data_IF_942058036721
#
_entry.id   IF_942058036721
#
_cell.length_a   1.000
_cell.length_b   1.000
_cell.length_c   1.000
_cell.angle_alpha   90.00
_cell.angle_beta   90.00
_cell.angle_gamma   90.00
#
_symmetry.space_group_name_H-M   'P 1'
#
loop_
_entity.id
_entity.type
_entity.pdbx_description
1 polymer ?
#
# COMPACT_ATOMS: atom_id res chain seq x y z
N UNK A 1 0.85 23.30 -16.23
CA UNK A 1 0.68 22.58 -15.30
C UNK A 1 1.60 21.91 -14.81
N UNK A 2 2.39 21.85 -13.85
CA UNK A 2 3.35 20.69 -13.29
C UNK A 2 2.70 19.37 -13.03
N UNK A 3 2.44 17.88 -13.36
CA UNK A 3 1.95 16.99 -12.81
C UNK A 3 2.26 16.59 -11.41
N UNK A 4 1.44 16.37 -10.47
CA UNK A 4 1.69 16.00 -9.11
C UNK A 4 2.75 14.81 -8.80
N UNK A 5 2.22 13.76 -9.81
CA UNK A 5 3.07 12.81 -9.93
C UNK A 5 3.43 12.20 -10.97
N UNK A 6 5.10 11.75 -11.09
CA UNK A 6 5.17 11.22 -12.52
C UNK A 6 4.95 9.68 -12.35
N UNK A 7 4.74 9.18 -13.88
CA UNK A 7 4.19 8.12 -13.86
C UNK A 7 4.26 8.10 -16.06
N UNK A 8 5.51 7.99 -16.21
CA UNK A 8 6.05 7.82 -17.68
C UNK A 8 5.86 7.17 -18.39
N UNK A 9 4.84 5.42 -17.88
CA UNK A 9 4.01 5.15 -18.99
C UNK A 9 3.18 4.07 -18.25
N UNK A 10 2.49 3.34 -18.62
CA UNK A 10 1.43 2.47 -18.10
C UNK A 10 2.48 1.12 -17.46
N UNK A 11 2.04 0.91 -16.65
CA UNK A 11 2.21 -0.11 -15.60
C UNK A 11 3.55 0.20 -15.15
N UNK A 12 4.24 1.44 -15.44
CA UNK A 12 5.43 1.89 -13.96
C UNK A 12 5.43 1.33 -12.56
N UNK A 13 6.29 0.71 -12.29
CA UNK A 13 6.57 0.47 -10.35
C UNK A 13 6.51 1.95 -10.06
N UNK A 14 5.88 1.78 -8.97
CA UNK A 14 5.51 3.19 -8.02
C UNK A 14 5.94 2.60 -6.35
N UNK A 15 6.69 3.41 -5.87
CA UNK A 15 7.05 3.57 -4.28
C UNK A 15 5.67 4.26 -3.54
N UNK A 16 5.24 3.41 -2.71
CA UNK A 16 4.29 4.61 -1.95
C UNK A 16 4.70 3.76 -0.58
N UNK A 17 4.66 4.76 0.51
CA UNK A 17 4.84 5.21 1.55
C UNK A 17 3.28 5.40 2.25
N UNK A 18 3.07 4.57 3.35
CA UNK A 18 1.92 5.69 4.07
C UNK A 18 1.97 5.27 5.35
N UNK A 19 1.78 6.57 6.23
CA UNK A 19 1.86 6.77 7.46
C UNK A 19 1.05 6.97 8.15
N UNK A 20 0.97 6.04 9.82
CA UNK A 20 -0.70 6.31 10.67
C UNK A 20 -0.18 7.87 11.34
N UNK A 21 -1.60 8.31 11.64
CA UNK A 21 -1.61 9.54 12.17
C UNK A 21 -0.57 9.73 13.04
N UNK A 22 0.48 10.49 13.13
CA UNK A 22 1.43 10.87 13.93
C UNK A 22 2.64 10.33 14.38
N UNK A 23 2.31 9.05 12.78
CA UNK A 23 3.62 7.85 13.47
C UNK A 23 3.10 6.66 14.39
N UNK A 24 2.45 6.87 14.98
CA UNK A 24 1.68 6.08 16.41
C UNK A 24 1.52 4.58 16.07
N UNK A 25 2.04 3.68 16.66
CA UNK A 25 1.78 2.58 16.55
C UNK A 25 0.39 1.82 16.39
N UNK A 26 -0.48 1.74 15.44
CA UNK A 26 -1.96 1.76 15.34
C UNK A 26 -2.01 0.77 14.29
N UNK A 27 -0.91 0.09 13.69
CA UNK A 27 -0.83 -0.64 13.09
C UNK A 27 -0.56 -2.06 13.62
N UNK A 28 -0.70 -3.39 13.68
CA UNK A 28 -1.06 -4.56 14.49
C UNK A 28 -0.12 -5.91 13.81
N UNK A 29 0.97 -5.69 13.26
CA UNK A 29 1.16 -6.90 11.90
C UNK A 29 1.27 -8.32 12.84
N UNK A 30 0.64 -9.11 12.23
CA UNK A 30 0.35 -10.64 12.83
C UNK A 30 -0.45 -10.94 12.37
N UNK A 31 -1.06 -13.42 12.00
CA UNK A 31 -1.97 -13.29 11.57
C UNK A 31 -3.20 -13.11 11.34
N UNK A 32 -3.69 -12.94 12.31
CA UNK A 32 -5.30 -11.66 12.15
C UNK A 32 -5.22 -10.45 11.12
N UNK A 33 -3.98 -9.56 11.76
CA UNK A 33 -4.33 -8.41 10.90
C UNK A 33 -3.51 -8.80 9.21
N UNK A 34 -2.83 -9.76 9.06
CA UNK A 34 -1.97 -10.08 8.15
C UNK A 34 -3.47 -10.28 6.84
N UNK A 35 -4.28 -11.40 7.79
CA UNK A 35 -5.79 -11.85 6.80
C UNK A 35 -6.01 -10.61 6.27
N UNK A 36 -6.50 -9.97 7.55
CA UNK A 36 -7.57 -8.65 7.45
C UNK A 36 -6.56 -7.96 6.02
N UNK A 37 -4.84 -7.30 6.13
CA UNK A 37 -4.73 -6.20 5.13
C UNK A 37 -4.49 -7.05 3.88
N UNK A 38 -4.10 -8.51 3.81
CA UNK A 38 -3.85 -8.67 2.37
C UNK A 38 -5.51 -8.94 1.77
N UNK A 39 -6.87 -9.16 2.60
CA UNK A 39 -7.89 -9.52 1.87
C UNK A 39 -7.93 -7.78 1.13
N UNK A 40 -8.03 -6.80 1.99
CA UNK A 40 -8.45 -5.44 1.29
C UNK A 40 -7.53 -4.93 0.36
N UNK A 41 -6.22 -5.82 0.74
CA UNK A 41 -5.53 -5.15 -0.57
C UNK A 41 -5.84 -6.23 -2.35
N UNK A 42 -6.26 -7.22 -1.76
CA UNK A 42 -6.66 -8.15 -2.92
C UNK A 42 -8.41 -7.76 -3.56
N UNK A 43 -8.62 -7.13 -2.84
CA UNK A 43 -10.00 -6.53 -3.22
C UNK A 43 -9.78 -5.26 -3.91
N UNK A 44 -8.81 -4.69 -3.31
CA UNK A 44 -8.39 -3.19 -3.76
C UNK A 44 -7.85 -3.53 -5.46
N UNK A 45 -7.05 -4.69 -5.69
CA UNK A 45 -6.17 -5.22 -6.56
C UNK A 45 -7.66 -5.24 -8.13
N UNK A 46 -8.77 -5.94 -7.43
CA UNK A 46 -9.82 -6.12 -8.31
C UNK A 46 -10.74 -5.16 -8.75
N UNK A 47 -10.64 -4.47 -7.70
CA UNK A 47 -11.70 -2.96 -8.23
C UNK A 47 -10.88 -2.16 -9.03
N UNK A 48 -9.80 -1.98 -8.85
CA UNK A 48 -9.08 -1.30 -9.81
C UNK A 48 -8.25 -1.80 -11.09
N UNK A 49 -8.36 -2.75 -11.33
CA UNK A 49 -7.28 -3.66 -12.10
C UNK A 49 -5.93 -3.42 -12.57
N UNK A 50 -5.80 -3.55 -10.88
CA UNK A 50 -3.67 -3.09 -11.26
C UNK A 50 -3.44 -4.42 -10.13
N UNK A 51 -1.94 -3.98 -10.17
CA UNK A 51 -1.19 -5.38 -9.31
C UNK A 51 -0.48 -4.46 -8.07
N UNK A 52 -0.35 -5.32 -7.37
CA UNK A 52 0.26 -4.77 -6.47
C UNK A 52 1.57 -5.99 -6.35
N UNK A 53 3.18 -5.39 -6.54
CA UNK A 53 3.54 -6.12 -6.40
C UNK A 53 4.63 -6.75 -5.27
N UNK A 54 4.57 -6.17 -3.96
CA UNK A 54 5.06 -6.42 -2.95
C UNK A 54 4.16 -5.38 -1.99
N UNK A 55 4.24 -5.76 -0.72
CA UNK A 55 4.07 -5.16 0.77
C UNK A 55 4.72 -5.20 1.92
N UNK A 56 5.00 -4.46 2.78
CA UNK A 56 5.57 -4.64 4.04
C UNK A 56 4.68 -3.71 4.88
N UNK A 57 4.97 -3.87 5.66
CA UNK A 57 4.05 -3.53 7.11
C UNK A 57 4.45 -3.71 8.75
N UNK A 58 4.47 -2.26 8.73
CA UNK A 58 5.23 -2.14 10.46
C UNK A 58 3.98 -1.24 11.49
N UNK A 59 4.20 -1.37 12.34
CA UNK A 59 3.80 -0.82 13.52
C UNK A 59 3.02 0.80 12.93
N UNK A 60 3.74 1.65 12.50
CA UNK A 60 3.54 2.93 12.22
C UNK A 60 3.17 3.24 10.78
N UNK A 61 3.81 2.76 9.89
CA UNK A 61 3.78 2.64 8.59
C UNK A 61 3.32 1.41 7.85
N UNK A 62 3.20 1.61 6.42
CA UNK A 62 3.64 0.66 5.84
C UNK A 62 3.70 1.18 3.96
N UNK A 63 4.28 0.08 3.20
CA UNK A 63 4.76 0.40 1.78
C UNK A 63 4.59 -1.03 0.78
N UNK A 64 3.98 -0.14 -0.27
CA UNK A 64 3.49 -1.03 -1.71
C UNK A 64 4.16 -0.85 -2.66
N UNK A 65 4.73 -1.72 -3.55
CA UNK A 65 5.45 -1.87 -4.82
C UNK A 65 4.03 -1.97 -5.97
#
# INVERSE_FOLDING_TARGET
MRKLRYVPQPRTLVSITNRTIQGRYLLRPGPSFDDIFLGILGRTQRLHKMAIAAVTVLSSHFHLL
#
